data_IF_860054565959
#
_entry.id   IF_860054565959
#
_cell.length_a   1.000
_cell.length_b   1.000
_cell.length_c   1.000
_cell.angle_alpha   90.00
_cell.angle_beta   90.00
_cell.angle_gamma   90.00
#
_symmetry.space_group_name_H-M   'P 1'
#
loop_
_entity.id
_entity.type
_entity.pdbx_description
1 polymer ?
#
# COMPACT_ATOMS: atom_id res chain seq x y z
N UNK A 1 24.89 -17.85 -6.06
CA UNK A 1 24.49 -16.37 -5.88
C UNK A 1 23.11 -16.76 -5.43
N UNK A 2 22.25 -16.29 -4.72
CA UNK A 2 20.97 -16.15 -4.51
C UNK A 2 20.14 -14.79 -5.04
N UNK A 3 19.24 -15.14 -6.08
CA UNK A 3 18.60 -14.00 -6.98
C UNK A 3 17.35 -13.96 -6.49
N UNK A 4 16.65 -13.12 -5.20
CA UNK A 4 15.41 -12.98 -4.89
C UNK A 4 14.21 -11.62 -5.86
N UNK A 5 12.84 -12.41 -5.88
CA UNK A 5 11.91 -11.11 -6.26
C UNK A 5 11.15 -10.97 -5.35
N UNK A 6 11.38 -9.49 -4.82
CA UNK A 6 10.41 -9.32 -3.62
C UNK A 6 9.53 -8.46 -4.22
N UNK A 7 8.35 -7.90 -3.90
CA UNK A 7 6.86 -7.74 -4.18
C UNK A 7 6.61 -7.81 -5.57
N UNK A 8 6.86 -8.95 -6.23
CA UNK A 8 7.17 -9.02 -7.62
C UNK A 8 5.99 -8.43 -8.04
N UNK A 9 6.03 -8.00 -9.14
CA UNK A 9 4.62 -6.89 -10.03
C UNK A 9 4.83 -7.83 -11.58
N UNK A 10 3.27 -8.16 -11.87
CA UNK A 10 3.17 -8.45 -13.33
C UNK A 10 1.98 -8.11 -13.64
N UNK A 11 2.04 -6.70 -14.58
CA UNK A 11 0.68 -6.47 -15.23
C UNK A 11 0.69 -7.25 -16.66
N UNK A 12 -0.71 -7.21 -16.40
CA UNK A 12 -1.40 -8.01 -17.53
C UNK A 12 -1.08 -8.12 -19.04
N UNK A 13 -0.44 -5.97 -19.54
CA UNK A 13 -0.04 -5.99 -20.55
C UNK A 13 1.56 -6.70 -20.73
N UNK A 14 2.10 -6.65 -20.00
CA UNK A 14 3.75 -7.47 -19.39
C UNK A 14 3.38 -9.22 -19.30
N UNK A 15 2.20 -9.42 -19.02
CA UNK A 15 1.76 -10.92 -18.84
C UNK A 15 1.67 -11.36 -20.55
N UNK A 16 0.79 -10.59 -21.36
CA UNK A 16 0.42 -11.14 -22.28
C UNK A 16 1.35 -10.61 -23.51
N UNK A 17 2.66 -9.86 -23.23
CA UNK A 17 4.03 -10.24 -24.17
C UNK A 17 4.63 -11.35 -24.20
N UNK A 18 5.24 -11.48 -22.65
CA UNK A 18 6.28 -12.62 -22.37
C UNK A 18 5.30 -13.66 -22.52
N UNK A 19 4.17 -14.07 -22.59
CA UNK A 19 3.43 -15.42 -22.94
C UNK A 19 3.14 -15.66 -24.46
N UNK A 20 3.97 -14.75 -25.64
CA UNK A 20 3.98 -15.20 -27.01
C UNK A 20 4.91 -16.41 -26.68
N UNK A 21 4.57 -17.26 -27.38
CA UNK A 21 5.40 -18.55 -28.02
C UNK A 21 6.75 -18.40 -28.05
N UNK A 22 7.14 -17.22 -28.89
CA UNK A 22 8.40 -16.92 -29.39
C UNK A 22 9.34 -16.50 -27.70
N UNK A 23 8.67 -15.96 -26.94
CA UNK A 23 9.47 -15.51 -25.51
C UNK A 23 9.42 -16.01 -24.29
N UNK A 24 8.41 -16.87 -24.13
CA UNK A 24 8.09 -18.00 -23.41
C UNK A 24 8.98 -18.67 -22.62
N UNK A 25 10.25 -19.41 -23.76
CA UNK A 25 10.61 -19.71 -22.97
C UNK A 25 12.12 -18.71 -22.45
N UNK A 26 12.30 -17.74 -22.66
CA UNK A 26 13.40 -16.95 -22.35
C UNK A 26 13.09 -16.32 -21.39
N UNK A 27 11.60 -15.94 -20.97
CA UNK A 27 11.31 -15.80 -19.54
C UNK A 27 11.85 -16.85 -18.45
N UNK A 28 11.05 -17.44 -18.80
CA UNK A 28 10.46 -19.07 -18.57
C UNK A 28 12.13 -19.73 -17.87
N UNK A 29 13.29 -20.06 -18.68
CA UNK A 29 14.58 -19.62 -18.01
C UNK A 29 14.87 -18.69 -17.03
N UNK A 30 14.71 -17.28 -17.34
CA UNK A 30 14.86 -16.33 -16.51
C UNK A 30 14.38 -16.47 -15.20
N UNK A 31 12.84 -16.81 -14.85
CA UNK A 31 12.72 -17.20 -13.75
C UNK A 31 13.11 -18.31 -13.25
N UNK A 32 13.82 -19.49 -13.25
CA UNK A 32 14.25 -20.26 -13.24
C UNK A 32 15.64 -19.80 -12.79
N UNK A 33 16.18 -19.27 -12.89
CA UNK A 33 17.22 -18.61 -11.67
C UNK A 33 16.96 -18.00 -10.61
N UNK A 34 15.67 -17.38 -10.15
CA UNK A 34 15.50 -16.52 -9.23
C UNK A 34 14.89 -18.29 -7.69
N UNK A 35 15.93 -17.13 -6.68
CA UNK A 35 15.88 -18.65 -5.62
C UNK A 35 14.33 -18.32 -4.57
N UNK A 36 13.88 -16.88 -4.51
CA UNK A 36 12.26 -16.82 -4.18
C UNK A 36 11.76 -16.05 -5.00
N UNK A 37 10.71 -15.78 -5.42
CA UNK A 37 9.81 -15.40 -6.15
C UNK A 37 8.42 -14.77 -5.29
N UNK A 38 8.23 -13.18 -4.80
CA UNK A 38 7.49 -13.03 -3.57
C UNK A 38 6.25 -12.07 -4.53
N UNK A 39 5.37 -12.45 -5.06
CA UNK A 39 4.18 -11.48 -6.13
C UNK A 39 3.41 -11.40 -4.99
N UNK A 40 3.02 -9.66 -4.97
CA UNK A 40 1.85 -8.90 -4.13
C UNK A 40 0.25 -9.76 -4.41
N UNK A 41 0.27 -10.24 -4.82
CA UNK A 41 -1.52 -10.52 -5.11
C UNK A 41 -1.57 -12.08 -5.61
N UNK A 42 -2.49 -13.22 -5.32
CA UNK A 42 -2.53 -14.21 -6.37
C UNK A 42 -2.72 -14.47 -7.42
N UNK A 43 -3.20 -13.32 -8.42
CA UNK A 43 -3.55 -13.07 -9.78
C UNK A 43 -1.90 -12.74 -9.93
N UNK A 44 -0.93 -11.61 -9.31
CA UNK A 44 0.34 -12.09 -9.97
C UNK A 44 1.06 -13.16 -9.68
N UNK A 45 0.80 -13.67 -8.89
CA UNK A 45 1.01 -15.62 -8.36
C UNK A 45 0.86 -16.29 -9.50
N UNK A 46 -0.29 -16.76 -9.97
CA UNK A 46 -0.79 -17.07 -11.18
C UNK A 46 -0.39 -17.07 -12.56
N UNK A 47 0.17 -15.63 -12.81
CA UNK A 47 0.72 -14.84 -13.62
C UNK A 47 2.55 -15.47 -14.08
N UNK A 48 2.53 -15.43 -12.47
CA UNK A 48 4.37 -15.85 -12.87
C UNK A 48 4.28 -17.73 -13.11
N UNK A 49 3.00 -18.09 -12.30
CA UNK A 49 3.24 -19.33 -12.68
C UNK A 49 2.97 -20.02 -14.04
N UNK A 50 1.87 -19.58 -14.79
CA UNK A 50 1.72 -19.54 -16.11
C UNK A 50 2.64 -19.25 -17.05
N UNK A 51 3.67 -18.14 -16.58
CA UNK A 51 4.91 -17.71 -17.20
C UNK A 51 6.02 -19.31 -16.73
N UNK A 52 5.73 -20.20 -16.29
CA UNK A 52 6.85 -21.41 -16.25
C UNK A 52 7.65 -21.21 -14.90
N UNK A 53 7.37 -20.05 -14.29
CA UNK A 53 8.08 -20.15 -12.84
C UNK A 53 7.43 -21.18 -12.05
N UNK A 54 9.11 -21.89 -11.33
CA UNK A 54 9.00 -22.64 -10.84
C UNK A 54 7.80 -22.71 -9.16
N UNK A 55 7.18 -23.70 -9.14
CA UNK A 55 5.80 -23.54 -8.13
C UNK A 55 6.30 -22.93 -6.62
N UNK A 56 7.87 -24.21 -6.33
CA UNK A 56 8.22 -23.85 -5.15
C UNK A 56 8.87 -22.73 -4.91
N UNK A 57 9.13 -21.75 -5.66
CA UNK A 57 9.49 -20.69 -5.46
C UNK A 57 9.31 -19.20 -5.32
N UNK A 58 7.98 -19.77 -6.01
CA UNK A 58 6.78 -18.49 -6.25
C UNK A 58 5.93 -18.57 -4.47
N UNK A 59 6.02 -17.45 -3.61
CA UNK A 59 5.67 -17.40 -2.54
C UNK A 59 5.07 -15.90 -2.44
N UNK A 60 3.49 -16.11 -2.21
CA UNK A 60 2.80 -14.70 -1.65
C UNK A 60 3.07 -14.31 -0.48
N UNK A 61 3.53 -13.08 -0.42
CA UNK A 61 3.75 -12.31 1.00
C UNK A 61 3.07 -11.01 1.01
N UNK A 62 2.98 -10.36 1.75
CA UNK A 62 2.35 -9.09 1.74
C UNK A 62 3.11 -8.12 1.07
N UNK A 63 2.94 -6.56 0.96
CA UNK A 63 3.66 -5.82 0.17
C UNK A 63 4.61 -5.16 1.23
N UNK A 64 6.35 -5.24 1.15
CA UNK A 64 6.82 -4.19 2.06
C UNK A 64 6.43 -2.70 2.04
N UNK A 65 5.22 -2.19 1.34
CA UNK A 65 5.21 -0.91 1.12
C UNK A 65 4.44 -0.89 2.65
N UNK A 66 3.72 -1.88 3.57
CA UNK A 66 3.20 -1.89 4.51
C UNK A 66 3.65 -1.88 5.87
N UNK A 67 5.33 -1.55 5.54
CA UNK A 67 6.47 -2.24 6.61
C UNK A 67 6.55 -0.28 6.86
N UNK A 68 6.20 0.79 6.55
CA UNK A 68 6.46 1.85 6.68
C UNK A 68 6.02 2.27 8.65
N UNK A 69 5.38 1.46 9.15
CA UNK A 69 5.11 1.32 9.96
C UNK A 69 5.89 1.03 11.34
N UNK A 70 7.44 0.76 10.84
CA UNK A 70 8.28 0.10 12.07
C UNK A 70 9.23 1.09 11.92
N UNK A 71 10.02 2.07 10.75
CA UNK A 71 10.99 2.96 11.18
C UNK A 71 10.26 3.89 12.44
N UNK A 72 11.35 4.03 13.51
CA UNK A 72 10.99 5.45 14.32
C UNK A 72 11.70 6.64 13.85
N UNK A 73 10.12 7.81 14.38
CA UNK A 73 10.02 8.79 13.81
C UNK A 73 11.16 9.55 14.99
N UNK A 74 11.80 10.36 14.68
CA UNK A 74 12.64 11.12 15.04
C UNK A 74 11.58 12.21 16.42
N UNK A 75 11.94 12.17 17.39
CA UNK A 75 10.77 12.82 18.24
C UNK A 75 11.36 14.51 18.26
N UNK A 76 11.72 15.28 17.65
CA UNK A 76 12.15 16.65 17.32
C UNK A 76 10.67 17.18 16.17
N UNK A 77 10.89 16.06 15.31
CA UNK A 77 9.63 16.13 13.91
C UNK A 77 7.94 16.24 14.74
N UNK A 78 7.87 15.85 16.10
CA UNK A 78 6.60 15.55 16.82
C UNK A 78 6.34 16.80 16.78
N UNK A 79 7.46 17.71 17.74
CA UNK A 79 7.46 18.73 18.11
C UNK A 79 7.09 19.91 17.19
N UNK A 80 7.69 19.66 16.28
CA UNK A 80 6.98 20.85 15.33
C UNK A 80 5.72 20.84 14.41
N UNK A 81 5.06 19.51 14.32
CA UNK A 81 4.33 19.08 14.01
C UNK A 81 2.59 19.48 15.37
N UNK A 82 2.81 19.47 16.40
CA UNK A 82 2.11 19.69 17.90
C UNK A 82 2.35 21.55 17.60
N UNK A 83 3.41 22.31 17.29
CA UNK A 83 3.73 23.25 17.75
C UNK A 83 2.74 24.30 16.71
N UNK A 84 2.76 23.48 15.33
CA UNK A 84 2.14 23.78 14.10
C UNK A 84 0.73 24.21 14.32
N UNK A 85 0.06 22.67 14.62
CA UNK A 85 -1.19 22.84 15.00
C UNK A 85 -1.67 23.65 16.20
N UNK A 86 -1.01 24.04 17.01
CA UNK A 86 -1.39 25.00 17.91
C UNK A 86 -1.57 26.49 17.58
N UNK A 87 -0.98 26.44 16.51
CA UNK A 87 -0.78 28.06 15.51
C UNK A 87 -2.04 28.25 14.81
N UNK A 88 -2.50 26.97 14.30
CA UNK A 88 -3.91 26.60 13.55
C UNK A 88 -5.47 27.36 14.25
N UNK A 89 -5.28 26.99 15.66
CA UNK A 89 -6.40 27.59 16.13
C UNK A 89 -7.38 27.72 15.50
N UNK A 90 -7.86 26.25 15.49
CA UNK A 90 -9.42 25.57 14.94
C UNK A 90 -9.93 26.19 13.88
N UNK A 91 -8.93 26.68 12.56
CA UNK A 91 -9.45 26.97 11.62
C UNK A 91 -9.22 25.65 10.50
N UNK A 92 -10.00 25.47 9.92
CA UNK A 92 -9.87 23.99 8.80
C UNK A 92 -9.29 24.70 7.49
N UNK A 93 -7.91 23.63 7.74
CA UNK A 93 -7.06 23.34 6.58
C UNK A 93 -7.21 22.34 5.70
N UNK A 94 -7.15 22.88 4.52
CA UNK A 94 -7.51 22.00 3.02
C UNK A 94 -6.26 22.11 3.01
N UNK A 95 -5.15 21.12 2.54
CA UNK A 95 -3.88 20.51 1.85
C UNK A 95 -4.16 19.64 0.77
N UNK A 96 -3.85 20.15 -0.53
CA UNK A 96 -3.61 19.12 -1.61
C UNK A 96 -2.16 19.05 -1.89
N UNK A 97 -1.70 17.85 -1.39
CA UNK A 97 -0.07 17.90 -2.05
C UNK A 97 -0.45 16.51 -2.83
N UNK A 98 0.91 16.60 -4.21
CA UNK A 98 0.65 16.06 -5.18
C UNK A 98 2.27 15.21 -5.07
N UNK A 99 2.31 14.25 -4.07
CA UNK A 99 3.43 13.61 -3.83
C UNK A 99 4.26 12.64 -4.96
N UNK A 100 4.85 12.96 -5.63
CA UNK A 100 6.01 12.15 -6.40
C UNK A 100 6.62 10.96 -5.75
N UNK A 101 7.17 9.51 -6.82
CA UNK A 101 8.09 9.32 -6.34
C UNK A 101 9.87 10.02 -6.10
N UNK A 102 9.99 9.50 -5.13
CA UNK A 102 11.51 10.29 -4.58
C UNK A 102 11.44 11.74 -3.17
N UNK A 103 9.87 12.10 -3.28
CA UNK A 103 9.97 13.07 -2.12
C UNK A 103 10.19 12.23 -0.60
N UNK A 104 10.44 12.93 0.26
CA UNK A 104 10.73 12.10 1.26
C UNK A 104 9.99 11.27 2.15
N UNK A 105 9.49 10.19 2.06
CA UNK A 105 8.58 9.39 2.03
C UNK A 105 8.68 9.49 3.78
N UNK A 106 9.51 9.93 4.66
CA UNK A 106 9.23 9.81 6.29
C UNK A 106 9.13 11.42 6.74
N UNK A 107 8.66 12.81 5.58
CA UNK A 107 8.27 14.12 6.03
C UNK A 107 6.60 13.99 6.12
N UNK A 108 6.09 13.18 4.98
CA UNK A 108 4.63 12.94 4.25
C UNK A 108 3.96 12.39 5.62
N UNK A 109 4.61 11.26 6.09
CA UNK A 109 3.55 10.38 7.26
C UNK A 109 3.54 11.32 8.33
N UNK A 110 4.42 12.85 8.86
CA UNK A 110 4.07 13.34 9.79
C UNK A 110 3.17 14.48 9.52
N UNK A 111 2.67 14.81 7.88
CA UNK A 111 2.01 15.81 7.40
C UNK A 111 0.74 14.93 7.33
N UNK A 112 0.67 13.96 7.12
CA UNK A 112 -0.50 13.05 7.35
C UNK A 112 -1.39 12.86 8.61
N UNK A 113 -0.52 13.18 9.66
CA UNK A 113 -0.93 13.09 10.73
C UNK A 113 -1.91 14.56 11.43
N UNK A 114 -1.49 15.49 10.86
CA UNK A 114 -2.13 16.61 10.61
C UNK A 114 -3.47 16.78 10.14
N UNK A 115 -3.71 15.44 8.95
CA UNK A 115 -4.62 15.79 8.42
C UNK A 115 -5.75 14.58 9.22
N UNK A 116 -6.89 14.90 9.23
CA UNK A 116 -8.15 13.97 9.86
C UNK A 116 -8.63 13.41 8.39
N UNK A 117 -8.80 13.90 7.30
CA UNK A 117 -9.67 13.27 6.46
C UNK A 117 -8.41 13.38 5.20
N UNK A 118 -7.92 12.13 4.14
CA UNK A 118 -7.20 12.28 3.29
C UNK A 118 -8.14 11.80 2.44
N UNK A 119 -8.25 12.56 1.05
CA UNK A 119 -8.64 12.06 -0.21
C UNK A 119 -7.41 11.59 -0.98
N UNK A 120 -7.68 11.03 -1.96
CA UNK A 120 -6.47 9.92 -2.89
C UNK A 120 -7.21 10.61 -3.72
N UNK A 121 -7.00 11.99 -4.36
CA UNK A 121 -7.28 12.36 -5.76
C UNK A 121 -6.94 11.36 -6.90
N UNK A 122 -5.93 11.01 -6.99
CA UNK A 122 -5.45 10.51 -8.59
C UNK A 122 -6.03 9.24 -8.48
N UNK A 123 -6.92 8.31 -7.61
CA UNK A 123 -7.92 7.30 -7.10
C UNK A 123 -9.02 7.72 -8.06
N UNK A 124 -9.51 9.09 -8.68
CA UNK A 124 -10.38 9.67 -9.19
C UNK A 124 -10.65 9.54 -11.01
N UNK A 125 -9.17 9.41 -11.48
CA UNK A 125 -8.82 9.18 -12.61
C UNK A 125 -8.41 7.96 -13.10
N UNK A 126 -9.46 7.78 -14.43
CA UNK A 126 -8.95 6.09 -15.09
C UNK A 126 -7.79 5.82 -14.92
N UNK A 127 -6.99 6.90 -15.91
CA UNK A 127 -5.91 7.05 -16.51
C UNK A 127 -5.04 7.04 -14.98
N UNK A 128 -5.25 7.33 -13.84
CA UNK A 128 -4.30 7.43 -12.90
C UNK A 128 -4.69 6.03 -11.18
N UNK A 129 -3.61 5.69 -10.77
CA UNK A 129 -4.13 4.94 -9.24
C UNK A 129 -3.53 5.75 -8.59
N UNK A 130 -4.59 6.06 -7.06
CA UNK A 130 -4.39 7.32 -6.24
C UNK A 130 -2.81 6.05 -5.39
N UNK A 131 -2.24 7.09 -4.83
CA UNK A 131 -0.92 6.89 -4.73
C UNK A 131 -0.83 7.20 -2.54
N UNK A 132 -0.51 6.66 -1.79
CA UNK A 132 0.09 6.60 -0.47
C UNK A 132 -1.26 6.35 0.70
N UNK A 133 -2.36 5.72 0.06
CA UNK A 133 -3.01 5.22 0.96
C UNK A 133 -2.93 4.49 2.26
N UNK A 134 -2.16 3.93 2.39
CA UNK A 134 -1.30 3.22 3.42
C UNK A 134 -0.72 3.68 4.67
N UNK A 135 0.18 5.03 4.08
CA UNK A 135 0.66 6.28 4.57
C UNK A 135 -0.59 6.76 5.14
N UNK A 136 -1.45 7.29 4.53
CA UNK A 136 -2.75 8.11 5.22
C UNK A 136 -3.13 6.92 6.34
N UNK A 137 -3.43 6.31 6.29
CA UNK A 137 -4.20 5.12 6.95
C UNK A 137 -3.27 4.99 8.59
N UNK A 138 -2.13 4.63 8.22
CA UNK A 138 -1.18 4.52 9.35
C UNK A 138 -0.97 6.05 10.38
N UNK A 139 -0.70 7.33 9.31
CA UNK A 139 -1.05 8.53 10.17
C UNK A 139 -2.39 8.53 10.82
N UNK A 140 -3.88 7.70 10.93
CA UNK A 140 -4.82 7.76 11.67
C UNK A 140 -5.52 8.70 10.66
N UNK A 141 -5.30 9.13 9.59
CA UNK A 141 -6.45 9.73 8.74
C UNK A 141 -7.90 8.83 8.17
N UNK A 142 -8.93 9.38 7.96
CA UNK A 142 -10.00 8.85 7.51
C UNK A 142 -9.54 8.91 5.74
N UNK A 143 -9.37 7.93 5.59
CA UNK A 143 -8.62 7.93 4.22
C UNK A 143 -9.99 7.69 2.82
N UNK A 144 -10.75 8.60 2.05
CA UNK A 144 -11.16 8.44 0.77
C UNK A 144 -10.68 8.49 -0.16
N UNK A 145 -11.09 7.06 -0.98
CA UNK A 145 -10.34 6.99 -2.47
C UNK A 145 -11.72 6.75 -3.46
N UNK A 146 -11.38 7.38 -5.03
CA UNK A 146 -12.18 7.20 -5.82
C UNK A 146 -12.28 5.66 -6.54
N UNK A 147 -12.82 5.26 -7.61
CA UNK A 147 -13.21 3.94 -7.62
C UNK A 147 -11.86 3.37 -8.28
N UNK A 148 -10.64 4.09 -9.04
CA UNK A 148 -9.53 3.75 -9.48
C UNK A 148 -8.62 4.08 -8.37
N UNK A 149 -8.35 2.69 -7.77
CA UNK A 149 -6.88 2.36 -6.98
C UNK A 149 -6.47 1.68 -7.49
N UNK A 150 -6.37 1.33 -8.56
CA UNK A 150 -5.02 0.43 -9.63
C UNK A 150 -4.38 -0.50 -9.12
N UNK A 151 -3.14 -0.60 -8.95
CA UNK A 151 -2.57 -1.60 -8.06
C UNK A 151 -2.79 -2.07 -6.74
N UNK A 152 -3.76 -1.23 -6.10
CA UNK A 152 -3.82 -1.35 -4.52
C UNK A 152 -5.20 -1.78 -4.36
N UNK A 153 -5.92 -2.19 -5.53
CA UNK A 153 -6.98 -2.78 -5.43
C UNK A 153 -7.27 -3.81 -4.26
N UNK A 154 -6.43 -4.89 -4.40
CA UNK A 154 -6.02 -5.81 -3.21
C UNK A 154 -6.06 -5.26 -1.71
N UNK A 155 -5.20 -4.14 -1.48
CA UNK A 155 -4.86 -3.62 -0.59
C UNK A 155 -6.31 -2.81 0.02
N UNK A 156 -7.02 -2.38 -0.86
CA UNK A 156 -8.20 -1.76 -0.07
C UNK A 156 -9.46 -2.56 -0.06
N UNK A 157 -9.51 -3.93 -0.69
CA UNK A 157 -10.06 -5.28 -0.39
C UNK A 157 -10.43 -5.61 0.82
N UNK A 158 -8.87 -6.03 0.70
CA UNK A 158 -8.24 -6.77 2.10
C UNK A 158 -8.85 -5.53 3.58
N UNK A 159 -8.65 -4.07 3.24
CA UNK A 159 -8.63 -3.51 4.37
C UNK A 159 -10.18 -3.30 4.81
N UNK A 160 -11.25 -2.99 3.83
CA UNK A 160 -12.06 -3.05 3.82
C UNK A 160 -12.99 -4.98 4.30
N UNK A 161 -12.32 -5.62 4.01
CA UNK A 161 -12.63 -6.86 4.47
C UNK A 161 -12.87 -7.01 6.08
N UNK A 162 -11.38 -6.76 6.54
CA UNK A 162 -11.02 -6.75 7.94
C UNK A 162 -11.89 -5.31 8.60
N UNK A 163 -11.98 -4.33 8.13
CA UNK A 163 -13.22 -3.16 8.40
C UNK A 163 -13.53 -2.57 7.27
N UNK A 164 -14.84 -2.59 7.31
CA UNK A 164 -16.01 -1.72 6.37
C UNK A 164 -15.45 -0.15 6.20
N UNK A 165 -14.74 0.26 7.37
CA UNK A 165 -15.11 1.66 7.76
C UNK A 165 -13.68 2.25 7.65
N UNK A 166 -12.55 1.17 7.03
CA UNK A 166 -11.35 1.74 7.15
C UNK A 166 -11.25 2.58 5.61
N UNK A 167 -11.62 2.04 4.95
CA UNK A 167 -11.70 2.76 3.11
C UNK A 167 -12.92 3.14 2.73
N UNK A 168 -13.34 4.56 2.73
CA UNK A 168 -14.23 4.95 2.49
C UNK A 168 -14.17 5.04 0.66
N UNK A 169 -14.46 4.03 0.01
CA UNK A 169 -14.74 4.60 -1.73
C UNK A 169 -16.04 5.02 -2.03
N UNK A 170 -15.68 6.16 -3.25
CA UNK A 170 -16.80 6.84 -3.62
C UNK A 170 -16.42 7.08 -4.78
N UNK A 171 -18.18 7.73 -6.29
CA UNK A 171 -17.57 7.20 -7.26
C UNK A 171 -17.61 8.32 -8.34
N UNK A 172 -18.09 9.53 -7.49
CA UNK A 172 -17.57 10.62 -7.99
C UNK A 172 -17.98 12.39 -7.21
N UNK A 173 -17.82 13.02 -7.52
CA UNK A 173 -18.00 14.34 -6.67
C UNK A 173 -18.99 14.54 -6.03
N UNK A 174 -20.35 14.26 -6.64
CA UNK A 174 -21.31 14.04 -5.43
C UNK A 174 -21.08 13.51 -4.38
N UNK A 175 -21.19 12.05 -4.20
CA UNK A 175 -20.53 11.24 -3.05
C UNK A 175 -19.67 11.75 -2.19
N UNK A 176 -18.39 12.23 -2.85
CA UNK A 176 -17.32 12.97 -2.53
C UNK A 176 -17.51 13.79 -1.21
N UNK A 177 -18.31 15.14 -1.60
CA UNK A 177 -19.01 15.81 -1.32
C UNK A 177 -19.86 15.41 -0.13
N UNK A 178 -20.93 14.61 -0.48
CA UNK A 178 -21.66 14.56 0.58
C UNK A 178 -20.85 13.81 1.96
N UNK A 179 -19.97 12.67 1.36
CA UNK A 179 -19.28 12.25 2.40
C UNK A 179 -18.21 13.21 3.68
N UNK A 180 -17.33 14.63 2.57
CA UNK A 180 -16.61 14.88 3.49
C UNK A 180 -17.63 15.81 4.33
N UNK A 181 -18.71 16.28 3.74
CA UNK A 181 -19.51 17.20 4.52
C UNK A 181 -19.87 16.18 5.73
N UNK A 182 -20.51 14.98 6.28
CA UNK A 182 -20.63 14.50 6.40
C UNK A 182 -19.29 13.94 7.78
N UNK A 183 -17.98 13.78 7.46
CA UNK A 183 -16.82 13.48 8.29
C UNK A 183 -16.90 14.74 8.64
N UNK A 184 -16.69 16.06 8.14
CA UNK A 184 -16.68 16.96 9.02
C UNK A 184 -17.69 17.59 10.36
N UNK A 185 -18.97 17.17 9.80
CA UNK A 185 -20.07 17.73 10.79
C UNK A 185 -20.39 16.81 12.17
N UNK A 186 -19.53 15.38 12.00
CA UNK A 186 -19.83 14.36 12.53
C UNK A 186 -18.19 13.51 13.08
N UNK A 187 -18.02 14.22 14.69
CA UNK A 187 -16.56 14.30 14.80
C UNK A 187 -16.65 12.25 15.19
N UNK A 188 -17.23 11.62 15.60
CA UNK A 188 -17.59 10.43 16.36
C UNK A 188 -17.71 9.71 14.82
N UNK A 189 -18.49 9.71 13.52
CA UNK A 189 -17.95 8.82 11.96
C UNK A 189 -16.27 9.39 12.12
N UNK A 190 -16.16 10.86 11.72
CA UNK A 190 -14.74 10.68 11.54
C UNK A 190 -13.43 9.89 12.71
N UNK A 191 -13.96 9.76 14.02
CA UNK A 191 -13.32 8.98 14.88
C UNK A 191 -13.15 7.81 14.57
N UNK A 192 -14.41 7.23 13.71
CA UNK A 192 -14.55 6.19 14.54
C UNK A 192 -13.96 5.25 12.74
N UNK A 193 -14.13 6.58 11.22
CA UNK A 193 -13.07 6.18 10.46
C UNK A 193 -11.67 5.87 10.55
N UNK A 194 -11.33 7.20 11.37
CA UNK A 194 -10.03 7.58 11.52
C UNK A 194 -8.99 5.72 12.57
N UNK A 195 -10.02 5.55 13.39
CA UNK A 195 -9.36 4.44 14.12
C UNK A 195 -9.78 3.32 13.62
N UNK A 196 -10.69 2.89 12.54
CA UNK A 196 -10.84 1.79 11.51
C UNK A 196 -9.86 1.42 10.80
N UNK A 197 -9.15 2.61 9.56
CA UNK A 197 -8.61 2.85 9.32
C UNK A 197 -7.17 2.53 9.53
N UNK A 198 -6.51 2.99 10.76
CA UNK A 198 -5.64 2.63 11.63
C UNK A 198 -5.16 1.30 12.18
N UNK A 199 -6.06 0.40 12.34
CA UNK A 199 -6.84 -0.89 13.07
C UNK A 199 -6.17 -1.82 12.00
N UNK A 200 -7.01 -1.40 10.64
CA UNK A 200 -7.02 -2.49 9.25
C UNK A 200 -5.71 -2.49 9.16
N UNK A 201 -4.72 -1.21 9.02
CA UNK A 201 -3.93 -0.76 8.70
C UNK A 201 -2.45 -1.57 9.43
N UNK A 202 -2.73 -1.24 10.79
CA UNK A 202 -1.77 -2.58 11.72
C UNK A 202 -1.58 -3.88 11.55
N UNK A 203 -3.91 -4.22 11.89
CA UNK A 203 -3.77 -5.59 11.71
C UNK A 203 -3.14 -6.49 10.28
N UNK A 204 -3.36 -5.36 9.01
CA UNK A 204 -2.44 -6.20 8.11
C UNK A 204 -1.26 -5.80 7.38
N UNK A 205 -0.27 -5.21 8.46
CA UNK A 205 0.76 -4.30 8.25
C UNK A 205 1.42 -5.58 9.35
N UNK A 206 0.83 -5.87 10.54
CA UNK A 206 1.86 -7.33 11.57
C UNK A 206 2.01 -8.03 11.00
N UNK A 207 3.40 -8.16 11.30
CA UNK A 207 4.26 -9.27 10.99
C UNK A 207 4.24 -9.67 9.39
N UNK A 208 4.38 -8.25 8.70
CA UNK A 208 4.45 -8.93 7.09
C UNK A 208 6.10 -8.60 6.88
N UNK A 209 6.80 -8.18 7.98
CA UNK A 209 8.29 -8.34 7.98
C UNK A 209 9.13 -9.22 8.29
N UNK A 210 8.48 -10.10 9.44
CA UNK A 210 8.72 -11.38 9.88
C UNK A 210 8.00 -12.65 9.11
N UNK A 211 7.06 -12.61 8.48
CA UNK A 211 7.09 -13.64 6.83
C UNK A 211 7.74 -13.65 6.09
N UNK A 212 8.13 -11.86 5.67
CA UNK A 212 8.86 -12.16 4.30
C UNK A 212 10.54 -12.86 5.11
N UNK A 213 10.66 -11.87 6.55
CA UNK A 213 11.85 -12.36 7.01
C UNK A 213 12.12 -14.26 7.15
N UNK A 214 11.18 -14.65 7.51
CA UNK A 214 10.89 -16.00 7.84
C UNK A 214 11.19 -16.68 6.40
N UNK A 215 10.74 -16.34 5.03
CA UNK A 215 10.42 -16.71 4.19
C UNK A 215 11.98 -16.53 3.30
N UNK A 216 12.66 -15.89 3.56
CA UNK A 216 14.22 -14.98 3.48
C UNK A 216 14.73 -15.79 4.15
N UNK A 217 15.08 -16.45 5.31
CA UNK A 217 15.80 -17.28 6.22
C UNK A 217 15.80 -18.43 5.80
N UNK A 218 14.83 -19.45 5.09
CA UNK A 218 14.04 -20.48 5.07
C UNK A 218 14.48 -20.58 3.28
N UNK A 219 14.82 -19.91 2.71
CA UNK A 219 15.03 -20.30 1.28
C UNK A 219 16.30 -19.15 0.80
N UNK A 220 17.00 -18.75 1.68
CA UNK A 220 18.18 -18.38 1.25
C UNK A 220 19.02 -18.86 2.21
N UNK A 221 18.89 -18.43 3.84
CA UNK A 221 19.95 -18.68 4.43
C UNK A 221 20.37 -20.28 4.96
N UNK A 222 19.27 -20.83 5.24
CA UNK A 222 19.49 -22.64 5.31
C UNK A 222 19.42 -22.81 3.84
N UNK A 223 19.84 -22.54 3.20
CA UNK A 223 20.00 -23.11 1.38
C UNK A 223 21.61 -22.97 1.17
N UNK A 224 22.16 -22.07 1.51
CA UNK A 224 23.63 -21.61 1.74
C UNK A 224 24.73 -22.85 1.83
N UNK A 225 25.74 -23.30 1.05
CA UNK A 225 26.68 -23.85 1.47
C UNK A 225 27.39 -23.69 3.03
N UNK A 226 27.77 -24.24 3.80
CA UNK A 226 28.50 -23.59 4.80
C UNK A 226 29.77 -23.59 4.36
#
# INVERSE_FOLDING_TARGET
>A
MALVLLNARMSERSFKHWSAPAVLPLIALMLSKFSLIMPLSTAEAIRFQLLQAPPFIVNISADLKYCVGEITTSTNALKGVEQFLAQLNHREVWMASSVHKGEHEGELRELYRLMPISVIGGSFLPTSSGHNIAEAMAAGSAVITGPHVGHFSHMVSAMQSFNPLSILQVSGEAELIKSLHELLSDPLKLEARQTAAKQAFHALSFGILSRVWIQLDWFILKRLPV
#
